data_IF_084473083919
#
_entry.id   IF_084473083919
#
_cell.length_a   1.000
_cell.length_b   1.000
_cell.length_c   1.000
_cell.angle_alpha   90.00
_cell.angle_beta   90.00
_cell.angle_gamma   90.00
#
_symmetry.space_group_name_H-M   'P 1'
#
loop_
_entity.id
_entity.type
_entity.pdbx_description
1 polymer ?
#
# COMPACT_ATOMS: atom_id res chain seq x y z
N UNK A 1 -45.10 -37.70 -18.09
CA UNK A 1 -43.77 -36.83 -17.67
C UNK A 1 -44.12 -36.38 -15.92
N UNK A 2 -45.18 -35.32 -16.16
CA UNK A 2 -45.72 -34.53 -14.65
C UNK A 2 -46.21 -35.37 -13.31
N UNK A 3 -46.15 -36.33 -13.76
CA UNK A 3 -46.24 -36.83 -12.31
C UNK A 3 -44.95 -37.57 -11.20
N UNK A 4 -44.12 -37.73 -11.69
CA UNK A 4 -43.03 -37.67 -11.39
C UNK A 4 -42.49 -36.89 -10.40
N UNK A 5 -42.30 -35.49 -11.06
CA UNK A 5 -41.92 -34.38 -10.60
C UNK A 5 -42.53 -34.31 -9.08
N UNK A 6 -43.73 -34.13 -9.34
CA UNK A 6 -44.99 -34.23 -8.39
C UNK A 6 -44.90 -35.37 -7.34
N UNK A 7 -44.37 -36.34 -7.15
CA UNK A 7 -44.25 -37.53 -6.59
C UNK A 7 -42.59 -37.55 -5.95
N UNK A 8 -42.00 -36.80 -6.56
CA UNK A 8 -40.03 -36.51 -6.31
C UNK A 8 -40.46 -35.12 -5.06
N UNK A 9 -41.19 -33.87 -5.50
CA UNK A 9 -41.29 -32.85 -4.74
C UNK A 9 -42.16 -33.38 -3.53
N UNK A 10 -43.08 -34.18 -3.16
CA UNK A 10 -43.87 -34.87 -2.48
C UNK A 10 -42.88 -35.83 -1.31
N UNK A 11 -42.16 -36.43 -1.39
CA UNK A 11 -40.95 -37.10 -0.78
C UNK A 11 -39.65 -36.37 -0.65
N UNK A 12 -39.45 -35.17 -1.29
CA UNK A 12 -38.57 -34.34 -0.63
C UNK A 12 -38.84 -33.18 0.37
N UNK A 13 -40.22 -33.10 0.05
CA UNK A 13 -40.60 -32.38 1.61
C UNK A 13 -41.15 -33.78 2.42
N UNK A 14 -41.79 -34.28 2.60
CA UNK A 14 -41.62 -35.34 3.44
C UNK A 14 -40.19 -36.01 4.57
N UNK A 15 -39.60 -35.90 3.44
CA UNK A 15 -38.38 -36.40 4.46
C UNK A 15 -37.67 -35.35 4.26
N UNK A 16 -37.73 -34.25 4.20
CA UNK A 16 -36.94 -33.06 4.50
C UNK A 16 -36.78 -33.37 6.11
N UNK A 17 -35.94 -34.18 6.40
CA UNK A 17 -35.64 -33.84 7.85
C UNK A 17 -34.43 -32.82 7.86
N UNK A 18 -35.07 -31.70 8.26
CA UNK A 18 -34.15 -30.40 8.71
C UNK A 18 -33.45 -30.76 9.83
N UNK A 19 -32.11 -31.93 9.43
CA UNK A 19 -31.02 -31.77 9.97
C UNK A 19 -31.10 -30.38 11.44
N UNK A 20 -31.00 -30.60 12.69
CA UNK A 20 -31.57 -29.79 12.64
C UNK A 20 -29.79 -29.47 13.15
N UNK A 21 -29.31 -28.18 12.51
CA UNK A 21 -27.88 -27.42 13.02
C UNK A 21 -27.40 -27.37 14.13
N UNK A 22 -27.01 -28.60 14.83
CA UNK A 22 -26.70 -28.60 15.92
C UNK A 22 -25.54 -27.98 16.77
N UNK A 23 -25.42 -26.66 16.22
CA UNK A 23 -24.09 -26.06 15.81
C UNK A 23 -23.02 -26.35 14.89
N UNK A 24 -23.67 -27.59 13.63
CA UNK A 24 -22.74 -28.31 12.88
C UNK A 24 -22.23 -26.63 12.00
N UNK A 25 -22.96 -26.04 11.69
CA UNK A 25 -22.03 -24.56 10.84
C UNK A 25 -21.68 -24.01 11.86
N UNK A 26 -21.67 -23.86 13.22
CA UNK A 26 -21.24 -22.91 14.11
C UNK A 26 -19.65 -23.85 14.23
N UNK A 27 -20.02 -24.76 14.05
CA UNK A 27 -18.68 -26.03 14.70
C UNK A 27 -17.60 -26.19 13.60
N UNK A 28 -18.28 -25.62 12.08
CA UNK A 28 -17.47 -26.09 11.08
C UNK A 28 -16.61 -24.66 11.33
N UNK A 29 -17.69 -23.52 10.76
CA UNK A 29 -16.95 -22.01 10.38
C UNK A 29 -15.79 -21.76 11.96
N UNK A 30 -16.50 -22.42 12.96
CA UNK A 30 -14.89 -22.31 14.47
C UNK A 30 -13.42 -22.86 14.15
N UNK A 31 -13.69 -23.91 13.22
CA UNK A 31 -12.54 -24.91 12.97
C UNK A 31 -12.03 -24.33 11.69
N UNK A 32 -12.55 -22.72 11.14
CA UNK A 32 -11.21 -22.15 10.24
C UNK A 32 -10.12 -21.71 11.54
N UNK A 33 -9.05 -21.90 11.11
CA UNK A 33 -8.03 -21.97 12.16
C UNK A 33 -7.92 -20.51 12.47
N UNK A 34 -8.52 -19.99 13.47
CA UNK A 34 -8.10 -18.71 14.17
C UNK A 34 -6.57 -18.87 14.14
N UNK A 35 -5.76 -20.08 15.13
CA UNK A 35 -4.53 -20.28 14.85
C UNK A 35 -3.61 -19.40 13.57
N UNK A 36 -4.30 -19.52 12.34
CA UNK A 36 -3.62 -19.41 11.62
C UNK A 36 -3.25 -18.07 10.65
N UNK A 37 -4.35 -16.82 11.35
CA UNK A 37 -4.10 -15.07 11.46
C UNK A 37 -2.77 -15.39 12.24
N UNK A 38 -3.07 -15.40 13.89
CA UNK A 38 -2.02 -15.29 14.48
C UNK A 38 -0.24 -15.46 14.29
N UNK A 39 -0.16 -16.87 13.51
CA UNK A 39 0.89 -17.43 12.76
C UNK A 39 0.88 -16.24 11.36
N UNK A 40 0.39 -15.99 10.61
CA UNK A 40 0.77 -14.60 9.56
C UNK A 40 1.08 -13.69 10.03
N UNK A 41 0.47 -13.20 10.94
CA UNK A 41 0.69 -12.16 11.79
C UNK A 41 2.27 -11.81 12.55
N UNK A 42 2.64 -12.99 13.16
CA UNK A 42 3.64 -13.03 13.69
C UNK A 42 4.47 -13.46 12.59
N UNK A 43 4.39 -14.16 11.66
CA UNK A 43 5.32 -13.95 10.44
C UNK A 43 5.65 -13.04 9.47
N UNK A 44 4.42 -12.16 9.51
CA UNK A 44 4.49 -10.62 8.75
C UNK A 44 5.36 -9.82 9.66
N UNK A 45 5.03 -9.41 10.77
CA UNK A 45 5.54 -8.64 11.89
C UNK A 45 7.05 -9.24 11.87
N UNK A 46 7.84 -10.64 12.07
CA UNK A 46 8.77 -10.73 12.43
C UNK A 46 9.38 -10.41 10.82
N UNK A 47 9.08 -10.97 9.24
CA UNK A 47 9.73 -10.79 7.80
C UNK A 47 9.53 -8.97 8.03
N UNK A 48 9.10 -8.34 8.59
CA UNK A 48 9.01 -7.09 8.91
C UNK A 48 10.28 -6.58 9.32
N UNK A 49 10.73 -6.67 10.71
CA UNK A 49 11.70 -6.67 11.36
C UNK A 49 12.80 -6.92 10.89
N UNK A 50 12.76 -8.58 10.20
CA UNK A 50 14.01 -9.15 9.28
C UNK A 50 14.28 -7.94 8.15
N UNK A 51 13.08 -7.31 7.46
CA UNK A 51 13.78 -6.05 6.30
C UNK A 51 14.20 -4.84 6.66
N UNK A 52 13.69 -4.59 8.59
CA UNK A 52 14.04 -3.25 8.52
C UNK A 52 15.60 -3.55 9.00
N UNK A 53 15.93 -4.52 9.81
CA UNK A 53 17.67 -4.87 10.13
C UNK A 53 18.28 -5.34 8.72
N UNK A 54 17.68 -5.80 7.88
CA UNK A 54 18.68 -5.69 6.54
C UNK A 54 18.74 -4.64 5.86
N UNK A 55 17.31 -3.50 5.74
CA UNK A 55 17.63 -2.38 5.03
C UNK A 55 18.90 -1.05 6.03
N UNK A 56 18.78 -1.64 6.97
CA UNK A 56 19.69 -0.90 8.15
C UNK A 56 20.89 -1.43 7.92
N UNK A 57 21.62 -2.38 8.01
CA UNK A 57 22.97 -2.95 7.81
C UNK A 57 23.67 -2.63 6.77
N UNK A 58 22.49 -3.24 5.65
CA UNK A 58 22.81 -2.66 3.86
C UNK A 58 23.25 -0.81 3.90
N UNK A 59 23.07 -0.11 4.98
CA UNK A 59 23.37 1.38 4.54
C UNK A 59 21.77 1.77 3.74
N UNK A 60 20.94 1.07 2.85
CA UNK A 60 19.86 1.29 2.52
C UNK A 60 19.24 2.49 2.07
N UNK A 61 19.47 3.47 3.19
CA UNK A 61 18.99 4.87 3.36
C UNK A 61 20.52 5.31 2.29
N UNK A 62 21.45 5.50 2.55
CA UNK A 62 22.89 5.75 1.72
C UNK A 62 22.56 5.67 0.33
N UNK A 63 22.28 4.01 -0.04
CA UNK A 63 21.79 3.87 -1.72
C UNK A 63 20.51 4.62 -1.87
N UNK A 64 19.82 5.00 -1.57
CA UNK A 64 18.39 5.70 -2.02
C UNK A 64 18.91 7.17 -2.18
N UNK A 65 19.48 7.53 -1.27
CA UNK A 65 20.21 9.03 -1.13
C UNK A 65 21.26 9.58 -2.59
N UNK A 66 22.20 8.45 -2.77
CA UNK A 66 22.86 7.88 -4.05
C UNK A 66 22.43 8.25 -4.85
N UNK A 67 21.21 6.70 -5.41
CA UNK A 67 20.12 7.01 -6.24
C UNK A 67 19.82 8.03 -6.76
N UNK A 68 19.04 8.59 -5.48
CA UNK A 68 18.26 9.88 -5.63
C UNK A 68 18.92 11.02 -6.30
N UNK A 69 19.70 11.57 -5.75
CA UNK A 69 21.04 12.29 -5.92
C UNK A 69 21.70 12.37 -7.66
N UNK A 70 21.81 10.99 -7.51
CA UNK A 70 22.23 10.52 -8.94
C UNK A 70 20.87 10.94 -10.21
N UNK A 71 19.66 10.37 -9.93
CA UNK A 71 19.07 10.89 -10.75
C UNK A 71 18.64 12.05 -11.16
N UNK A 72 18.66 13.19 -10.07
CA UNK A 72 18.42 14.42 -9.71
C UNK A 72 19.94 15.38 -10.53
N UNK A 73 20.78 14.62 -10.28
CA UNK A 73 22.09 14.95 -10.82
C UNK A 73 21.96 14.87 -12.69
N UNK A 74 21.53 13.54 -13.08
CA UNK A 74 22.00 13.02 -14.32
C UNK A 74 20.39 14.16 -15.15
N UNK A 75 19.47 14.20 -14.53
CA UNK A 75 18.50 15.45 -15.17
C UNK A 75 19.27 17.01 -15.03
N UNK A 76 19.41 16.88 -13.72
CA UNK A 76 20.09 18.52 -14.21
C UNK A 76 21.37 18.90 -15.19
N UNK A 77 21.92 17.58 -15.25
CA UNK A 77 23.05 17.83 -16.49
C UNK A 77 22.16 18.09 -17.28
N UNK A 78 21.24 17.53 -18.20
CA UNK A 78 20.50 18.14 -19.50
C UNK A 78 19.78 19.59 -19.36
N UNK A 79 19.47 19.78 -17.83
CA UNK A 79 18.56 21.21 -18.17
C UNK A 79 19.42 21.97 -17.48
N UNK A 80 20.54 22.12 -16.86
CA UNK A 80 21.73 23.09 -16.78
C UNK A 80 22.53 23.17 -17.74
N UNK A 81 22.65 22.80 -18.85
CA UNK A 81 23.40 22.90 -19.91
C UNK A 81 22.68 23.42 -20.82
N UNK A 82 21.76 23.72 -21.03
CA UNK A 82 20.74 23.85 -22.05
C UNK A 82 20.46 25.34 -21.67
N UNK A 83 19.70 25.22 -19.91
CA UNK A 83 19.69 27.00 -19.25
C UNK A 83 20.81 27.69 -19.73
N UNK A 84 21.35 28.76 -20.13
CA UNK A 84 21.79 29.93 -19.92
C UNK A 84 22.37 30.40 -18.79
N UNK A 85 23.04 29.83 -17.55
CA UNK A 85 23.78 30.20 -16.36
C UNK A 85 23.52 31.72 -16.21
N UNK A 86 23.56 32.65 -16.69
CA UNK A 86 22.84 33.86 -17.05
C UNK A 86 21.37 34.12 -16.85
N UNK A 87 20.55 33.35 -17.59
CA UNK A 87 19.36 33.51 -17.61
C UNK A 87 18.60 32.60 -16.38
N UNK A 88 19.60 32.00 -15.39
CA UNK A 88 19.40 31.22 -14.59
C UNK A 88 19.56 32.30 -13.08
N UNK A 89 20.87 32.75 -13.09
CA UNK A 89 21.27 33.92 -12.28
C UNK A 89 20.16 35.05 -12.21
N UNK A 90 19.27 35.54 -13.64
CA UNK A 90 18.26 36.44 -13.79
C UNK A 90 17.29 36.03 -13.16
N UNK A 91 16.98 35.02 -13.40
CA UNK A 91 15.27 34.78 -12.70
C UNK A 91 15.82 34.15 -11.30
N UNK A 92 16.92 34.00 -10.74
CA UNK A 92 17.22 33.64 -8.95
C UNK A 92 17.53 35.33 -8.29
N UNK A 93 17.32 35.81 -9.12
CA UNK A 93 17.59 37.46 -8.26
C UNK A 93 16.24 38.03 -8.21
N UNK A 94 15.36 38.01 -9.84
CA UNK A 94 14.01 38.16 -9.88
C UNK A 94 13.23 38.05 -8.70
N UNK A 95 13.42 36.42 -8.41
CA UNK A 95 12.87 35.71 -7.48
C UNK A 95 12.84 36.39 -6.05
N UNK A 96 14.48 36.44 -5.74
CA UNK A 96 14.45 37.05 -4.34
C UNK A 96 13.92 38.55 -4.06
N UNK A 97 13.96 39.20 -5.31
CA UNK A 97 13.41 40.32 -5.18
C UNK A 97 11.86 40.73 -4.88
N UNK A 98 10.96 39.85 -5.43
CA UNK A 98 9.84 39.42 -5.20
C UNK A 98 9.76 39.10 -3.92
N UNK A 99 10.44 38.15 -3.58
CA UNK A 99 10.18 37.59 -2.01
C UNK A 99 10.42 38.63 -0.86
N UNK A 100 11.26 39.54 -1.30
CA UNK A 100 11.49 40.82 -0.22
C UNK A 100 10.73 41.42 -0.20
N UNK A 101 10.43 42.19 -1.40
CA UNK A 101 9.02 42.74 -1.97
C UNK A 101 7.96 42.49 -0.77
N UNK A 102 7.33 40.81 -1.17
CA UNK A 102 6.97 40.67 -0.51
C UNK A 102 6.89 40.05 1.33
N UNK A 103 7.72 40.11 1.40
CA UNK A 103 8.13 39.98 3.12
C UNK A 103 8.24 41.34 3.85
N UNK A 104 8.68 42.59 3.03
CA UNK A 104 8.12 43.76 3.34
C UNK A 104 7.31 44.61 3.51
N UNK A 105 5.99 43.97 2.45
CA UNK A 105 5.00 44.44 2.48
C UNK A 105 4.08 43.64 3.18
N UNK A 106 4.31 42.21 3.37
CA UNK A 106 3.35 41.98 5.00
C UNK A 106 3.94 42.52 5.78
N UNK A 107 4.55 43.23 6.20
CA UNK A 107 5.24 44.29 7.50
C UNK A 107 4.87 45.33 7.76
N UNK A 108 4.07 45.78 7.10
CA UNK A 108 3.03 46.94 7.27
C UNK A 108 1.54 46.59 6.88
#
# INVERSE_FOLDING_TARGET
MENDDTLIKNFMLANKHEIEDNGFSRGVIRRLPQPAQWLSDILSVTCAIVCCALFYIFNGFEILCQTISDIVTSQTYYLVSDTNFQSLVIATAVLIIIGLQRVCSLKW
#
